data_IF_995676885878
#
_entry.id   IF_995676885878
#
_cell.length_a   1.000
_cell.length_b   1.000
_cell.length_c   1.000
_cell.angle_alpha   90.00
_cell.angle_beta   90.00
_cell.angle_gamma   90.00
#
_symmetry.space_group_name_H-M   'P 1'
#
loop_
_entity.id
_entity.type
_entity.pdbx_description
1 polymer ?
#
# COMPACT_ATOMS: atom_id res chain seq x y z
N UNK A 1 -5.40 7.66 -7.09
CA UNK A 1 -5.05 8.13 -5.65
C UNK A 1 -4.03 8.95 -6.05
N UNK A 2 -5.02 10.12 -5.20
CA UNK A 2 -4.24 11.77 -5.46
C UNK A 2 -3.41 11.49 -3.46
N UNK A 3 -2.40 12.01 -3.22
CA UNK A 3 -1.95 12.38 -2.18
C UNK A 3 -1.96 14.03 -1.45
N UNK A 4 -2.60 14.48 -0.53
CA UNK A 4 -2.59 16.23 -0.24
C UNK A 4 -2.07 16.37 0.76
N UNK A 5 -1.85 17.38 1.38
CA UNK A 5 -1.75 18.35 2.55
C UNK A 5 -3.17 17.73 3.54
N UNK A 6 -3.64 17.69 4.83
CA UNK A 6 -4.83 17.72 5.32
C UNK A 6 -5.79 19.34 4.87
N UNK A 7 -4.55 20.45 4.77
CA UNK A 7 -5.72 21.71 4.50
C UNK A 7 -5.84 21.81 3.46
N UNK A 8 -5.28 20.89 2.32
CA UNK A 8 -6.21 20.58 0.89
C UNK A 8 -7.15 19.62 0.75
N UNK A 9 -7.54 18.90 2.15
CA UNK A 9 -8.96 17.97 1.75
C UNK A 9 -9.50 18.61 1.99
N UNK A 10 -10.66 18.13 0.80
CA UNK A 10 -12.10 18.70 0.53
C UNK A 10 -12.92 17.68 1.66
N UNK A 11 -14.51 18.75 1.79
CA UNK A 11 -15.11 17.94 2.40
C UNK A 11 -15.64 16.21 2.36
N UNK A 12 -15.92 15.70 1.33
CA UNK A 12 -15.70 14.57 0.68
C UNK A 12 -14.93 13.54 1.20
N UNK A 13 -13.76 14.09 1.90
CA UNK A 13 -12.65 12.92 2.05
C UNK A 13 -11.44 12.80 1.06
N UNK A 14 -11.66 13.40 -0.35
CA UNK A 14 -10.76 13.88 -1.89
C UNK A 14 -9.95 14.88 -1.51
N UNK A 15 -8.37 14.77 -2.03
CA UNK A 15 -7.70 15.65 -2.55
C UNK A 15 -8.48 16.91 -3.29
N UNK A 16 -8.10 17.99 -3.05
CA UNK A 16 -8.42 18.98 -4.19
C UNK A 16 -7.42 18.92 -5.52
N UNK A 17 -7.63 18.60 -6.54
CA UNK A 17 -6.77 18.49 -7.56
C UNK A 17 -6.17 19.77 -8.26
N UNK A 18 -6.49 20.53 -7.73
CA UNK A 18 -6.01 21.85 -8.01
C UNK A 18 -5.26 22.64 -7.10
N UNK A 19 -4.92 22.32 -6.07
CA UNK A 19 -3.84 22.60 -5.47
C UNK A 19 -2.45 21.65 -6.41
N UNK A 20 -1.23 22.69 -6.46
CA UNK A 20 0.12 22.21 -6.73
C UNK A 20 0.68 21.08 -5.73
N UNK A 21 0.32 21.16 -4.56
CA UNK A 21 0.92 20.19 -3.48
C UNK A 21 0.09 18.90 -3.72
N UNK A 22 -0.83 18.89 -4.52
CA UNK A 22 -1.44 17.39 -4.37
C UNK A 22 -0.93 16.82 -5.68
N UNK A 23 -0.06 15.30 -5.34
CA UNK A 23 0.28 14.35 -6.08
C UNK A 23 -0.64 13.49 -6.45
N UNK A 24 -0.58 13.10 -7.68
CA UNK A 24 -1.00 11.86 -8.33
C UNK A 24 0.20 10.78 -8.53
N UNK A 25 -0.38 9.35 -7.88
CA UNK A 25 0.44 8.27 -7.27
C UNK A 25 1.85 8.18 -7.26
N UNK A 26 2.15 8.87 -5.85
CA UNK A 26 3.30 9.47 -5.62
C UNK A 26 4.08 8.07 -4.91
N UNK A 27 5.05 7.68 -5.35
CA UNK A 27 5.98 6.76 -3.88
C UNK A 27 7.23 7.61 -3.37
N UNK A 28 6.98 8.71 -2.94
CA UNK A 28 7.95 9.40 -2.59
C UNK A 28 8.93 8.57 -1.36
N UNK A 29 7.93 7.93 -0.11
CA UNK A 29 8.47 7.76 0.81
C UNK A 29 8.68 6.11 1.09
N UNK A 30 8.38 5.36 -0.71
CA UNK A 30 8.89 3.76 -0.97
C UNK A 30 10.05 3.39 -1.48
N UNK A 31 10.30 2.26 -0.87
CA UNK A 31 11.59 2.05 -0.86
C UNK A 31 11.28 0.84 -2.46
N UNK A 32 12.51 0.13 -2.72
CA UNK A 32 12.42 -0.81 -4.11
C UNK A 32 11.30 -1.55 -4.12
N UNK A 33 11.47 -2.30 -2.83
CA UNK A 33 10.82 -3.66 -2.54
C UNK A 33 9.36 -3.10 -2.41
N UNK A 34 8.87 -1.81 -2.65
CA UNK A 34 7.41 -1.86 -2.86
C UNK A 34 7.03 -1.92 -1.37
N UNK A 35 7.77 -1.30 -0.03
CA UNK A 35 7.29 -0.86 1.13
C UNK A 35 7.65 0.64 1.15
N UNK A 36 6.69 0.83 1.97
CA UNK A 36 6.43 2.94 2.49
C UNK A 36 7.00 2.68 3.89
N UNK A 37 7.17 3.73 4.67
CA UNK A 37 7.01 4.64 5.57
C UNK A 37 5.87 5.09 5.46
N UNK A 38 5.07 5.66 5.11
CA UNK A 38 3.91 6.21 5.18
C UNK A 38 2.74 5.72 3.85
N UNK A 39 1.62 5.43 4.95
CA UNK A 39 0.81 4.50 4.42
C UNK A 39 -0.11 5.49 3.17
N UNK A 40 -0.25 6.65 3.09
CA UNK A 40 -1.02 6.95 1.90
C UNK A 40 -0.03 7.20 0.75
N UNK A 41 1.38 7.04 0.69
CA UNK A 41 2.16 6.77 -0.29
C UNK A 41 2.52 5.85 -0.56
N UNK A 42 1.94 4.32 0.06
CA UNK A 42 1.64 3.36 -0.39
C UNK A 42 0.85 2.83 -1.36
N UNK A 43 -0.37 3.57 -0.81
CA UNK A 43 -1.89 3.38 -1.42
C UNK A 43 -1.60 4.11 -2.61
N UNK A 44 -0.90 5.27 -2.58
CA UNK A 44 -1.23 6.15 -4.24
C UNK A 44 -0.37 5.44 -5.08
N UNK A 45 1.15 5.02 -4.38
CA UNK A 45 1.99 4.46 -5.41
C UNK A 45 1.62 2.79 -5.97
N UNK A 46 0.62 2.20 -5.12
CA UNK A 46 0.10 0.91 -5.47
C UNK A 46 -0.74 0.83 -6.45
N UNK A 47 -1.89 2.22 -6.57
CA UNK A 47 -2.76 2.27 -7.55
C UNK A 47 -2.09 3.05 -9.23
N UNK A 48 -0.75 2.90 -9.18
CA UNK A 48 0.02 3.35 -10.11
C UNK A 48 -0.35 2.34 -11.35
N UNK A 49 -0.74 2.78 -12.44
CA UNK A 49 -1.01 1.30 -13.35
C UNK A 49 0.57 0.15 -14.24
N UNK A 50 1.16 0.86 -13.75
CA UNK A 50 2.65 0.11 -14.12
C UNK A 50 2.76 -1.18 -13.08
N UNK A 51 1.89 -0.89 -11.46
CA UNK A 51 1.58 -1.89 -10.37
C UNK A 51 0.66 -3.04 -10.61
N UNK A 52 0.05 -2.96 -11.67
CA UNK A 52 -1.57 -4.15 -12.27
C UNK A 52 -0.54 -5.37 -12.03
N UNK A 53 0.43 -5.30 -13.10
CA UNK A 53 0.98 -6.94 -13.34
C UNK A 53 1.27 -7.38 -11.96
N UNK A 54 2.07 -6.42 -10.65
CA UNK A 54 2.54 -6.90 -9.52
C UNK A 54 1.58 -7.55 -9.28
N UNK A 55 0.30 -6.63 -8.56
CA UNK A 55 -0.99 -7.23 -7.96
C UNK A 55 -1.61 -7.81 -8.60
N UNK A 56 -1.94 -8.26 -9.84
CA UNK A 56 -2.40 -10.08 -10.22
C UNK A 56 -1.66 -11.06 -9.90
N UNK A 57 -0.23 -10.87 -10.02
CA UNK A 57 0.68 -11.54 -9.50
C UNK A 57 0.00 -12.49 -8.03
N UNK A 58 -0.09 -11.64 -7.26
CA UNK A 58 -0.14 -11.36 -5.85
C UNK A 58 -1.76 -12.32 -5.85
N UNK A 59 -2.91 -11.68 -6.34
CA UNK A 59 -4.20 -11.97 -6.40
C UNK A 59 -4.02 -13.67 -7.02
N UNK A 60 -3.37 -13.85 -7.92
CA UNK A 60 -3.77 -15.12 -8.70
C UNK A 60 -3.12 -16.36 -7.06
N UNK A 61 -1.86 -15.68 -6.82
CA UNK A 61 -1.11 -16.72 -5.56
C UNK A 61 -1.97 -16.57 -4.54
N UNK A 62 -2.56 -15.67 -4.12
CA UNK A 62 -3.44 -15.72 -3.05
C UNK A 62 -4.44 -16.04 -3.04
N UNK A 63 -5.48 -16.13 -4.37
CA UNK A 63 -6.63 -17.14 -4.74
C UNK A 63 -6.16 -18.39 -4.87
N UNK A 64 -5.34 -19.18 -4.92
CA UNK A 64 -4.63 -20.38 -4.78
C UNK A 64 -4.51 -20.66 -3.28
N UNK A 65 -3.98 -19.82 -2.44
CA UNK A 65 -4.01 -20.05 -0.79
C UNK A 65 -5.14 -19.77 -0.26
N UNK A 66 -6.26 -19.40 -0.36
CA UNK A 66 -7.24 -18.57 0.35
C UNK A 66 -8.21 -18.09 -0.79
N UNK A 67 -8.93 -19.36 -1.39
CA UNK A 67 -10.27 -19.59 -2.48
C UNK A 67 -11.34 -18.25 -1.74
N UNK A 68 -11.42 -18.02 -0.39
CA UNK A 68 -12.35 -17.48 -0.03
C UNK A 68 -11.84 -15.62 0.80
N UNK A 69 -11.01 -15.53 0.44
CA UNK A 69 -10.25 -14.50 0.75
C UNK A 69 -11.14 -13.30 0.24
N UNK A 70 -10.81 -12.86 -1.16
CA UNK A 70 -10.82 -11.78 -1.82
C UNK A 70 -12.69 -11.44 -2.20
N UNK A 71 -13.55 -12.42 -2.07
CA UNK A 71 -14.97 -11.71 -2.01
C UNK A 71 -15.27 -10.33 -1.41
N UNK A 72 -14.10 -10.07 -0.53
CA UNK A 72 -14.37 -8.61 0.16
C UNK A 72 -13.26 -7.29 -0.43
N UNK A 73 -13.03 -7.22 -1.97
CA UNK A 73 -12.10 -6.39 -2.42
C UNK A 73 -12.97 -5.85 -4.10
N UNK A 74 -13.87 -4.87 -3.67
CA UNK A 74 -14.40 -4.54 -5.11
C UNK A 74 -14.24 -3.72 -6.09
N UNK A 75 -12.55 -2.78 -5.64
CA UNK A 75 -12.25 -2.02 -6.37
C UNK A 75 -10.27 -2.03 -6.46
N UNK A 76 -9.91 -1.73 -7.38
CA UNK A 76 -8.60 -1.41 -7.28
C UNK A 76 -7.88 -0.36 -6.17
N UNK A 77 -8.49 0.59 -5.55
CA UNK A 77 -8.41 1.49 -4.73
C UNK A 77 -8.48 0.26 -2.75
N UNK A 78 -9.93 -0.16 -2.94
CA UNK A 78 -9.69 -1.62 -1.73
C UNK A 78 -8.30 -2.12 -1.85
N UNK A 79 -8.53 -2.96 -2.78
CA UNK A 79 -7.45 -3.86 -2.94
C UNK A 79 -5.42 -2.91 -2.27
N UNK A 80 -5.50 -1.94 -2.92
CA UNK A 80 -4.22 -1.43 -2.14
C UNK A 80 -4.21 -0.60 -1.23
N UNK A 81 -5.60 -0.07 -0.49
CA UNK A 81 -5.99 -0.22 0.88
C UNK A 81 -5.89 -0.93 2.02
N UNK A 82 -6.21 -2.94 1.49
CA UNK A 82 -6.13 -3.71 2.27
C UNK A 82 -4.78 -4.14 2.31
N UNK A 83 -4.25 -4.15 1.12
CA UNK A 83 -2.56 -4.56 0.65
C UNK A 83 -1.86 -3.89 1.28
N UNK A 84 -1.70 -2.17 1.27
CA UNK A 84 -0.69 -1.35 2.36
C UNK A 84 -1.00 -1.73 3.72
N UNK A 85 -2.33 -2.24 4.26
CA UNK A 85 -1.80 -2.18 5.86
C UNK A 85 -1.36 -3.39 6.36
N UNK A 86 -0.32 -2.92 7.47
CA UNK A 86 0.25 -3.78 8.05
C UNK A 86 0.00 -4.95 8.78
N UNK A 87 0.22 -6.25 8.56
CA UNK A 87 -0.27 -7.17 8.79
C UNK A 87 0.32 -8.43 9.62
N UNK A 88 0.23 -9.66 10.18
CA UNK A 88 1.06 -10.56 11.15
C UNK A 88 2.54 -10.60 10.30
N UNK A 89 2.44 -10.92 9.02
CA UNK A 89 3.52 -11.02 8.05
C UNK A 89 4.49 -9.64 8.58
N UNK A 90 3.78 -8.72 8.59
CA UNK A 90 5.16 -7.39 8.68
C UNK A 90 5.85 -7.41 10.22
N UNK A 91 5.70 -8.22 11.08
CA UNK A 91 5.83 -8.27 12.12
C UNK A 91 6.76 -9.23 12.53
N UNK A 92 8.04 -9.56 13.48
CA UNK A 92 8.94 -10.78 13.99
C UNK A 92 8.63 -10.62 15.52
N UNK A 93 8.28 -11.51 16.25
CA UNK A 93 8.21 -12.28 17.60
C UNK A 93 7.01 -10.97 17.85
N UNK A 94 5.64 -11.15 17.51
CA UNK A 94 4.36 -11.19 17.37
C UNK A 94 4.00 -9.43 17.24
N UNK A 95 5.53 -8.53 17.72
CA UNK A 95 4.83 -7.69 18.32
C UNK A 95 6.45 -5.99 17.80
N UNK A 96 7.24 -6.74 16.90
CA UNK A 96 8.68 -6.07 16.25
C UNK A 96 8.77 -5.88 14.99
N UNK A 97 8.15 -4.75 14.19
CA UNK A 97 8.53 -4.82 12.92
C UNK A 97 9.45 -5.41 12.29
N UNK A 98 9.34 -5.89 11.14
CA UNK A 98 10.14 -6.51 10.15
C UNK A 98 11.51 -5.47 10.16
N UNK A 99 10.67 -4.23 9.09
CA UNK A 99 11.43 -3.11 8.82
C UNK A 99 10.78 -1.81 9.69
N UNK A 100 11.11 -1.50 10.63
CA UNK A 100 10.51 -0.45 11.40
C UNK A 100 10.22 0.99 11.14
N UNK A 101 10.80 1.15 9.68
CA UNK A 101 11.13 2.26 8.74
C UNK A 101 9.76 2.35 8.41
N UNK A 102 10.01 0.96 7.12
CA UNK A 102 9.16 0.90 6.02
C UNK A 102 7.87 0.32 5.57
N UNK A 103 7.05 0.51 6.78
CA UNK A 103 5.97 -0.49 7.28
C UNK A 103 4.88 -1.11 6.38
N UNK A 104 4.52 -0.40 6.03
CA UNK A 104 3.24 -0.29 4.56
C UNK A 104 3.97 -0.70 3.33
N UNK A 105 3.53 -1.95 2.90
CA UNK A 105 4.10 -2.63 1.87
C UNK A 105 2.48 -3.38 0.72
N UNK A 106 3.13 -2.89 -0.50
CA UNK A 106 2.20 -3.31 -1.47
C UNK A 106 2.79 -4.45 -2.38
N UNK A 107 4.07 -4.63 -2.16
CA UNK A 107 4.87 -5.52 -2.62
C UNK A 107 4.39 -7.37 -2.53
N UNK A 108 4.37 -7.97 -3.31
CA UNK A 108 4.30 -9.50 -2.84
C UNK A 108 4.66 -10.46 -2.22
N UNK A 109 6.15 -9.61 -1.83
CA UNK A 109 6.99 -10.13 -0.73
C UNK A 109 6.53 -9.33 1.26
N UNK A 110 6.46 -9.82 2.25
CA UNK A 110 7.04 -9.52 3.09
C UNK A 110 8.19 -8.46 3.06
N UNK A 111 8.08 -7.86 3.84
CA UNK A 111 9.74 -7.06 4.23
C UNK A 111 10.88 -8.21 4.76
N UNK A 112 11.92 -7.38 4.21
CA UNK A 112 13.30 -9.02 4.63
C UNK A 112 13.21 -8.59 5.86
N UNK A 113 13.72 -9.40 6.93
CA UNK A 113 14.04 -9.27 8.46
C UNK A 113 15.24 -8.58 8.40
N UNK A 114 15.52 -7.20 8.72
CA UNK A 114 16.76 -6.35 8.70
C UNK A 114 17.04 -7.04 10.24
N UNK A 115 18.66 -6.77 10.20
CA UNK A 115 18.69 -7.08 11.89
C UNK A 115 18.77 -6.17 12.34
N UNK A 116 18.34 -6.58 14.44
CA UNK A 116 17.79 -5.78 15.22
C UNK A 116 19.74 -5.23 15.93
#
# INVERSE_FOLDING_TARGET
>A
GYICERKDLLVNGCCDVHVPSTKLYSCESCLPNGCCSVYEFCVSCCLQPSKQHLLERFLNRAAVAFQNLFMAVEDHFELCLAKCRTSSQSVQHENTYRDPIAKYCYGEYPPELLPV
#
